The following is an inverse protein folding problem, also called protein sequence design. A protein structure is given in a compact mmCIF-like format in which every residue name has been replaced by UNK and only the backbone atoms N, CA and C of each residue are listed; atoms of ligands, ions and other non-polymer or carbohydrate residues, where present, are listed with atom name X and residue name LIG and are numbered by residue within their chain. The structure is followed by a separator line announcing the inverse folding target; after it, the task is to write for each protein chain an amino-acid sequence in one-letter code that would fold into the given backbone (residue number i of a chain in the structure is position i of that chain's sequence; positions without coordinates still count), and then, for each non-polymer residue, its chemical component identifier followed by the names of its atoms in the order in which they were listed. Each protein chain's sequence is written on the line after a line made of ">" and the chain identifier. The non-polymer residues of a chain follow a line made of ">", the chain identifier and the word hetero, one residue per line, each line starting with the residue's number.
data_IF_295497321649
#
_entry.id   IF_295497321649
#
_cell.length_a   1.000
_cell.length_b   1.000
_cell.length_c   1.000
_cell.angle_alpha   90.00
_cell.angle_beta   90.00
_cell.angle_gamma   90.00
#
_symmetry.space_group_name_H-M   'P 1'
#
loop_
_entity.id
_entity.type
_entity.pdbx_description
1 polymer ?
#
# COMPACT_ATOMS: atom_id res chain seq x y z
N UNK A 1 61.89 -31.68 17.43
CA UNK A 1 61.61 -29.98 17.39
C UNK A 1 60.03 -29.47 17.23
N UNK A 2 59.25 -28.96 17.62
CA UNK A 2 58.08 -28.69 17.62
C UNK A 2 58.59 -27.16 17.32
N UNK A 3 58.08 -26.76 15.98
CA UNK A 3 58.52 -25.06 15.99
C UNK A 3 56.92 -24.75 15.83
N UNK A 4 57.04 -24.00 17.26
CA UNK A 4 55.50 -23.28 17.12
C UNK A 4 55.68 -22.22 16.98
N UNK A 5 54.92 -21.76 15.50
CA UNK A 5 54.79 -20.48 14.92
C UNK A 5 53.83 -19.82 15.32
N UNK A 6 54.78 -18.44 16.95
CA UNK A 6 53.82 -17.61 17.30
C UNK A 6 53.61 -16.44 16.47
N UNK A 7 52.41 -16.11 15.87
CA UNK A 7 52.42 -14.76 14.86
C UNK A 7 53.01 -13.55 15.42
N UNK A 8 53.98 -12.92 15.10
CA UNK A 8 54.11 -12.12 15.78
C UNK A 8 53.50 -11.17 16.25
N UNK A 9 53.54 -10.48 17.78
CA UNK A 9 52.60 -9.74 18.71
C UNK A 9 52.33 -8.08 18.11
N UNK A 10 53.14 -8.03 16.97
CA UNK A 10 52.52 -6.48 16.25
C UNK A 10 51.11 -7.40 15.28
N UNK A 11 51.36 -8.12 15.11
CA UNK A 11 50.27 -8.86 14.39
C UNK A 11 49.13 -8.93 15.02
N UNK A 12 48.58 -9.40 16.56
CA UNK A 12 48.00 -9.13 16.92
C UNK A 12 47.02 -7.64 17.10
N UNK A 13 48.21 -7.28 17.45
CA UNK A 13 47.92 -5.51 18.13
C UNK A 13 47.25 -4.42 16.64
N UNK A 14 47.44 -5.13 15.61
CA UNK A 14 46.92 -4.95 14.64
C UNK A 14 45.46 -5.07 14.66
N UNK A 15 45.84 -6.58 14.39
CA UNK A 15 44.14 -7.20 14.09
C UNK A 15 43.21 -7.00 15.53
N UNK A 16 43.73 -6.49 16.71
CA UNK A 16 42.67 -5.64 17.89
C UNK A 16 42.23 -4.26 17.17
N UNK A 17 43.39 -3.47 16.80
CA UNK A 17 42.72 -2.33 16.56
C UNK A 17 41.67 -2.04 15.32
N UNK A 18 42.10 -3.04 14.45
CA UNK A 18 40.84 -3.12 13.34
C UNK A 18 39.52 -3.29 14.18
N UNK A 19 39.68 -4.70 14.44
CA UNK A 19 38.45 -5.42 15.74
C UNK A 19 37.63 -3.98 16.09
N UNK A 20 38.59 -3.24 16.50
CA UNK A 20 37.84 -1.94 17.47
C UNK A 20 37.49 -0.64 17.18
N UNK A 21 38.23 -1.09 15.75
CA UNK A 21 37.97 0.34 14.68
C UNK A 21 36.02 -0.25 14.16
N UNK A 22 36.08 -1.18 13.51
CA UNK A 22 34.72 -2.09 13.32
C UNK A 22 33.61 -2.50 14.27
N UNK A 23 34.30 -2.62 15.43
CA UNK A 23 33.18 -2.37 16.49
C UNK A 23 32.55 -0.62 17.22
N UNK A 24 33.46 0.35 16.78
CA UNK A 24 32.79 1.38 16.94
C UNK A 24 31.96 1.80 15.79
N UNK A 25 32.34 1.42 15.06
CA UNK A 25 31.60 1.36 13.20
C UNK A 25 30.43 1.32 13.43
N UNK A 26 30.11 -0.08 13.98
CA UNK A 26 28.76 -1.12 14.02
C UNK A 26 28.30 -0.68 14.86
N UNK A 27 28.93 -0.13 15.96
CA UNK A 27 27.73 0.82 16.99
C UNK A 27 27.42 1.97 16.54
N UNK A 28 27.93 2.87 15.83
CA UNK A 28 27.17 4.02 15.50
C UNK A 28 26.28 3.72 14.63
N UNK A 29 26.27 2.55 13.57
CA UNK A 29 25.56 2.50 12.81
C UNK A 29 24.04 1.77 13.44
N UNK A 30 24.25 0.99 14.67
CA UNK A 30 23.11 0.88 15.36
C UNK A 30 22.37 1.66 16.10
N UNK A 31 23.38 3.30 16.16
CA UNK A 31 22.48 4.40 17.09
C UNK A 31 21.69 4.72 15.72
N UNK A 32 22.45 4.99 14.66
CA UNK A 32 21.42 5.49 13.28
C UNK A 32 20.30 4.71 13.19
N UNK A 33 20.44 3.47 13.07
CA UNK A 33 19.07 2.32 12.58
C UNK A 33 17.99 2.43 14.12
N UNK A 34 18.21 3.34 14.83
CA UNK A 34 17.47 3.04 16.21
C UNK A 34 16.87 4.60 16.12
N UNK A 35 17.45 6.01 15.87
CA UNK A 35 17.22 7.00 15.47
C UNK A 35 16.05 7.18 14.24
N UNK A 36 16.37 6.23 13.16
CA UNK A 36 15.61 6.04 11.96
C UNK A 36 14.21 5.87 12.73
N UNK A 37 14.28 4.40 13.27
CA UNK A 37 13.27 3.76 13.87
C UNK A 37 12.25 4.68 14.38
N UNK A 38 12.97 5.30 15.55
CA UNK A 38 12.30 6.68 16.26
C UNK A 38 11.29 7.32 15.60
N UNK A 39 11.97 8.01 14.35
CA UNK A 39 11.46 9.01 13.16
C UNK A 39 9.78 8.17 12.48
N UNK A 40 10.23 6.68 12.28
CA UNK A 40 8.62 6.41 12.06
C UNK A 40 7.87 6.17 12.25
N UNK A 41 7.74 5.39 14.10
CA UNK A 41 7.35 5.09 15.12
C UNK A 41 6.29 6.50 15.31
N UNK A 42 6.58 8.05 15.16
CA UNK A 42 6.43 9.44 14.94
C UNK A 42 5.54 9.08 13.97
N UNK A 43 6.20 9.25 12.46
CA UNK A 43 5.44 9.36 11.39
C UNK A 43 3.96 8.41 11.45
N UNK A 44 3.90 7.19 12.05
CA UNK A 44 2.82 5.99 11.91
C UNK A 44 1.85 7.11 12.68
N UNK A 45 2.50 7.49 14.54
CA UNK A 45 1.22 7.98 14.92
C UNK A 45 0.57 9.52 14.55
N UNK A 46 1.42 10.00 13.94
CA UNK A 46 0.71 11.42 13.24
C UNK A 46 0.52 10.70 11.93
N UNK A 47 0.35 9.94 11.03
CA UNK A 47 -0.78 9.16 10.06
C UNK A 47 -1.50 8.51 10.67
N UNK A 48 -1.49 8.45 11.87
CA UNK A 48 -3.03 7.68 12.60
C UNK A 48 -3.74 8.70 13.11
N UNK A 49 -3.27 9.80 13.30
CA UNK A 49 -3.89 11.48 13.72
C UNK A 49 -4.83 11.39 12.88
N UNK A 50 -3.98 11.76 11.30
CA UNK A 50 -4.74 12.16 10.16
C UNK A 50 -5.75 11.42 9.93
N UNK A 51 -5.69 10.28 9.53
CA UNK A 51 -7.06 9.46 9.66
C UNK A 51 -8.35 9.50 11.13
N UNK A 52 -7.73 10.04 12.40
CA UNK A 52 -8.83 10.62 13.36
C UNK A 52 -9.58 11.73 12.94
N UNK A 53 -8.26 13.06 12.40
CA UNK A 53 -9.05 14.22 11.79
C UNK A 53 -10.10 14.12 10.88
N UNK A 54 -9.47 13.31 9.84
CA UNK A 54 -9.86 12.66 8.55
C UNK A 54 -11.41 12.32 8.86
N UNK A 55 -11.80 11.49 9.75
CA UNK A 55 -12.89 10.90 10.21
C UNK A 55 -14.27 11.98 11.23
N UNK A 56 -13.64 12.55 11.82
CA UNK A 56 -13.81 13.85 12.55
C UNK A 56 -14.53 14.83 11.56
N UNK A 57 -13.80 15.12 10.45
CA UNK A 57 -14.54 15.93 9.53
C UNK A 57 -15.46 15.40 8.55
N UNK A 58 -15.68 14.17 8.24
CA UNK A 58 -16.72 13.30 7.74
C UNK A 58 -17.70 12.92 8.54
N UNK A 59 -17.59 12.81 9.91
CA UNK A 59 -18.56 13.24 10.25
C UNK A 59 -19.58 14.66 10.37
N UNK A 60 -18.45 15.39 10.28
CA UNK A 60 -19.36 17.31 10.18
C UNK A 60 -19.55 17.25 9.39
N UNK A 61 -18.84 16.67 8.16
CA UNK A 61 -19.97 16.90 6.39
C UNK A 61 -20.82 15.78 6.81
N UNK A 62 -21.24 14.74 7.81
CA UNK A 62 -22.30 13.99 7.45
C UNK A 62 -23.58 14.39 8.59
N UNK A 63 -23.26 15.65 9.40
CA UNK A 63 -23.80 16.78 10.12
C UNK A 63 -24.60 17.50 9.73
N UNK A 64 -23.68 18.18 8.03
CA UNK A 64 -24.57 18.77 7.71
C UNK A 64 -25.15 18.90 6.06
N UNK A 65 -25.09 17.43 5.63
CA UNK A 65 -25.62 17.13 4.76
C UNK A 65 -27.01 16.30 5.00
N UNK A 66 -28.16 16.96 4.12
CA UNK A 66 -29.27 16.71 4.36
C UNK A 66 -29.61 14.95 2.96
N UNK A 67 -29.18 14.26 3.34
CA UNK A 67 -28.71 13.31 2.34
C UNK A 67 -30.41 12.28 3.14
N UNK A 68 -31.02 12.28 1.78
CA UNK A 68 -32.58 12.08 2.22
C UNK A 68 -32.75 10.37 2.56
N UNK A 69 -32.26 9.75 2.88
CA UNK A 69 -31.99 8.30 3.29
C UNK A 69 -31.18 7.48 4.20
N UNK A 70 -31.66 7.10 5.33
CA UNK A 70 -31.49 6.61 6.13
C UNK A 70 -30.07 5.61 5.65
N UNK A 71 -30.64 4.48 4.78
CA UNK A 71 -30.12 3.18 4.47
C UNK A 71 -28.48 3.86 3.92
N UNK A 72 -28.82 5.02 2.95
CA UNK A 72 -27.39 5.32 1.90
C UNK A 72 -26.61 6.07 3.33
N UNK A 73 -27.16 6.64 4.35
CA UNK A 73 -26.17 7.36 5.32
C UNK A 73 -25.41 5.83 6.08
N UNK A 74 -25.99 4.90 6.50
CA UNK A 74 -25.61 3.79 7.04
C UNK A 74 -24.74 2.95 6.01
N UNK A 75 -25.03 2.84 4.85
CA UNK A 75 -23.93 2.29 4.16
C UNK A 75 -22.64 2.65 4.07
N UNK A 76 -22.65 4.37 3.79
CA UNK A 76 -21.64 4.85 3.99
C UNK A 76 -20.59 4.76 5.03
N UNK A 77 -21.05 4.90 6.41
CA UNK A 77 -20.60 4.35 7.62
C UNK A 77 -20.09 3.70 7.74
N UNK A 78 -20.57 2.70 7.10
CA UNK A 78 -20.43 1.11 7.43
C UNK A 78 -18.49 0.88 6.15
N UNK A 79 -18.79 1.57 4.96
CA UNK A 79 -18.03 1.29 3.99
C UNK A 79 -16.85 2.30 4.62
N UNK A 80 -16.55 3.55 5.40
CA UNK A 80 -15.71 4.29 6.11
C UNK A 80 -15.08 3.16 7.34
N UNK A 81 -15.97 2.74 7.90
CA UNK A 81 -15.91 2.02 9.31
C UNK A 81 -14.64 0.66 8.76
N UNK A 82 -15.08 -0.15 7.74
CA UNK A 82 -14.66 -1.26 7.06
C UNK A 82 -13.19 -0.97 6.36
N UNK A 83 -13.04 0.28 5.53
CA UNK A 83 -11.82 0.59 5.39
C UNK A 83 -10.66 0.91 6.26
N UNK A 84 -11.27 1.66 7.12
CA UNK A 84 -10.55 2.36 8.36
C UNK A 84 -10.16 0.41 9.41
N UNK A 85 -11.25 -0.16 9.69
CA UNK A 85 -10.14 -1.05 10.10
C UNK A 85 -9.66 -1.80 9.41
N UNK A 86 -9.37 -2.32 8.12
CA UNK A 86 -8.72 -2.29 6.78
C UNK A 86 -7.44 -2.10 7.15
N UNK A 87 -7.54 -0.48 6.96
CA UNK A 87 -6.05 0.33 7.51
C UNK A 87 -5.24 0.05 8.66
N UNK A 88 -6.44 -0.04 9.34
CA UNK A 88 -5.96 -0.81 11.19
C UNK A 88 -5.22 -1.58 10.52
N UNK A 89 -5.26 -2.79 10.50
CA UNK A 89 -4.79 -4.09 10.61
C UNK A 89 -4.15 -4.11 9.80
N UNK A 90 -4.23 -3.94 8.19
CA UNK A 90 -2.39 -3.73 7.51
C UNK A 90 -1.47 -3.02 8.47
N UNK A 91 -1.22 -1.78 8.74
CA UNK A 91 -0.49 -1.03 10.04
C UNK A 91 0.10 -1.67 11.08
N UNK A 92 -1.00 -2.35 11.98
CA UNK A 92 -0.78 -3.35 13.07
C UNK A 92 -0.38 -4.45 12.25
N UNK A 93 -0.37 -5.48 11.65
CA UNK A 93 -0.01 -6.81 11.54
C UNK A 93 1.31 -6.96 10.37
N UNK A 94 1.69 -6.08 9.95
CA UNK A 94 2.82 -5.86 9.21
C UNK A 94 3.67 -4.97 9.73
N UNK A 95 3.54 -3.55 9.53
CA UNK A 95 4.73 -2.78 10.46
C UNK A 95 5.24 -3.17 12.00
N UNK A 96 4.09 -2.97 12.97
CA UNK A 96 4.14 -3.17 13.90
C UNK A 96 5.23 -4.49 14.58
N UNK A 97 4.65 -5.66 14.12
CA UNK A 97 5.42 -6.82 13.97
C UNK A 97 6.87 -6.98 13.17
N UNK A 98 6.98 -6.39 12.55
CA UNK A 98 8.32 -6.01 11.78
C UNK A 98 9.22 -4.67 12.67
N UNK A 99 8.41 -3.96 13.11
CA UNK A 99 9.71 -2.89 13.82
C UNK A 99 9.71 -3.63 15.38
N UNK A 100 8.75 -4.85 16.03
CA UNK A 100 9.30 -5.17 17.16
C UNK A 100 10.72 -6.34 17.05
N UNK A 101 10.65 -6.87 15.95
CA UNK A 101 11.44 -7.73 15.74
C UNK A 101 12.61 -7.34 15.28
N UNK A 102 12.72 -5.60 14.89
CA UNK A 102 14.01 -5.23 14.78
C UNK A 102 14.50 -4.50 16.00
N UNK A 103 13.63 -4.26 16.75
CA UNK A 103 13.74 -3.91 18.12
C UNK A 103 14.97 -5.28 18.96
N UNK A 104 14.16 -6.06 18.88
CA UNK A 104 15.04 -7.89 19.29
C UNK A 104 16.31 -7.55 18.77
N UNK A 105 16.28 -7.76 17.16
CA UNK A 105 17.64 -8.15 17.20
C UNK A 105 18.69 -7.07 17.04
N UNK A 106 18.01 -5.57 16.91
CA UNK A 106 19.19 -4.28 17.94
C UNK A 106 19.40 -4.45 19.21
N UNK A 107 18.77 -5.29 20.03
CA UNK A 107 19.37 -5.58 21.04
C UNK A 107 20.27 -7.03 21.26
N UNK A 108 20.22 -7.66 20.20
CA UNK A 108 21.08 -8.60 20.32
C UNK A 108 21.95 -8.39 19.63
N UNK A 109 22.06 -7.31 18.64
CA UNK A 109 23.07 -7.06 17.60
C UNK A 109 24.22 -6.36 18.99
N UNK A 110 23.61 -5.52 19.82
CA UNK A 110 24.30 -5.09 21.16
C UNK A 110 24.96 -5.89 21.73
N UNK A 111 24.78 -6.85 22.53
CA UNK A 111 24.61 -8.37 23.53
C UNK A 111 25.68 -9.03 22.37
N UNK A 112 26.25 -8.95 21.16
CA UNK A 112 26.96 -9.88 20.59
C UNK A 112 27.71 -9.31 19.72
N UNK A 113 28.15 -7.72 19.66
CA UNK A 113 29.00 -7.24 19.04
C UNK A 113 30.74 -7.28 19.46
N UNK A 114 30.76 -7.49 20.81
CA UNK A 114 31.95 -7.85 20.77
C UNK A 114 32.45 -9.74 21.09
N UNK A 115 31.71 -10.39 21.07
CA UNK A 115 31.97 -12.12 20.63
C UNK A 115 32.01 -12.58 19.76
N UNK A 116 30.81 -11.71 18.45
CA UNK A 116 30.85 -12.26 17.21
C UNK A 116 30.78 -11.06 16.26
N UNK A 117 31.29 -10.34 15.78
CA UNK A 117 31.44 -8.96 14.94
C UNK A 117 30.62 -9.57 13.77
N UNK A 118 31.22 -10.69 13.08
CA UNK A 118 30.61 -11.30 11.76
C UNK A 118 28.79 -11.41 12.17
N UNK A 119 28.74 -12.16 12.98
CA UNK A 119 27.12 -12.34 13.42
C UNK A 119 26.40 -10.88 13.49
N UNK A 120 27.02 -10.25 13.95
CA UNK A 120 26.47 -8.72 14.61
C UNK A 120 25.96 -8.47 12.91
N UNK A 121 27.26 -8.29 12.03
CA UNK A 121 27.21 -7.84 10.79
C UNK A 121 26.26 -8.19 9.79
N UNK A 122 25.62 -9.55 9.70
CA UNK A 122 24.93 -10.15 9.18
C UNK A 122 23.41 -9.48 9.74
N UNK A 123 23.38 -9.37 11.05
CA UNK A 123 21.89 -9.00 11.25
C UNK A 123 21.83 -7.63 10.70
N UNK A 124 22.91 -7.11 11.66
CA UNK A 124 22.55 -5.52 10.75
C UNK A 124 22.17 -5.10 9.45
N UNK A 125 22.43 -5.99 8.42
CA UNK A 125 22.47 -6.22 6.78
C UNK A 125 20.87 -6.41 6.96
N UNK A 126 20.56 -7.54 7.67
CA UNK A 126 19.11 -8.11 7.81
C UNK A 126 18.01 -7.09 8.12
N UNK A 127 18.16 -6.08 9.30
CA UNK A 127 17.58 -4.95 10.03
C UNK A 127 17.81 -3.81 8.95
N UNK A 128 18.53 -3.78 8.11
CA UNK A 128 18.35 -2.60 7.15
C UNK A 128 17.39 -3.18 5.78
N UNK A 129 17.75 -4.33 5.15
CA UNK A 129 16.43 -5.05 4.48
C UNK A 129 15.40 -4.97 5.18
N UNK A 130 14.81 -5.39 6.25
CA UNK A 130 13.81 -5.21 6.84
C UNK A 130 12.96 -3.62 6.92
N UNK A 131 13.86 -2.85 7.40
CA UNK A 131 13.37 -1.69 7.47
C UNK A 131 12.92 -0.64 6.27
N UNK A 132 13.88 -1.41 5.18
CA UNK A 132 13.57 -0.66 3.58
C UNK A 132 12.56 -1.08 3.19
N UNK A 133 11.86 -2.61 3.36
CA UNK A 133 10.65 -2.94 3.11
C UNK A 133 9.12 -2.13 3.65
N UNK A 134 9.70 -1.83 5.21
CA UNK A 134 8.33 -1.21 6.05
C UNK A 134 8.47 0.41 5.43
N UNK A 135 9.57 0.88 5.17
CA UNK A 135 9.51 1.90 4.79
C UNK A 135 8.98 2.18 3.05
N UNK A 136 9.04 1.20 2.12
CA UNK A 136 8.01 0.98 1.01
C UNK A 136 6.90 0.81 1.21
N UNK A 137 6.36 -0.03 2.33
CA UNK A 137 4.93 -0.73 2.51
C UNK A 137 3.95 0.29 2.80
N UNK A 138 4.70 1.03 3.93
CA UNK A 138 4.50 2.92 4.91
C UNK A 138 4.28 3.83 4.12
N UNK A 139 4.99 3.98 3.18
CA UNK A 139 4.86 4.90 1.47
C UNK A 139 3.69 4.50 0.75
N UNK A 140 3.60 3.10 0.73
CA UNK A 140 2.28 2.64 -0.23
C UNK A 140 1.28 2.94 0.80
N UNK A 141 0.96 2.77 1.71
CA UNK A 141 0.10 3.18 2.62
C UNK A 141 -0.38 4.13 2.60
N UNK A 142 0.51 5.33 2.50
CA UNK A 142 0.27 6.68 2.94
C UNK A 142 -0.37 6.89 1.20
N UNK A 143 0.46 6.48 0.39
CA UNK A 143 0.09 7.00 -1.24
C UNK A 143 -1.54 5.94 -0.95
N UNK A 144 -1.88 5.53 -0.39
CA UNK A 144 -2.94 4.48 -0.89
C UNK A 144 -4.18 5.20 -0.01
N UNK A 145 -3.88 5.82 0.98
CA UNK A 145 -4.83 6.88 1.89
C UNK A 145 -5.26 8.31 1.32
N UNK A 146 -4.10 8.84 1.02
CA UNK A 146 -3.96 10.26 0.14
C UNK A 146 -2.99 10.37 -0.95
N UNK A 147 -3.18 9.83 -1.98
CA UNK A 147 -2.41 10.36 -3.12
C UNK A 147 -2.24 11.71 -3.34
N UNK A 148 -1.36 12.39 -2.85
CA UNK A 148 -0.94 14.14 -2.47
C UNK A 148 -0.66 14.17 -4.22
N UNK A 149 -0.48 13.22 -5.12
CA UNK A 149 0.04 13.84 -6.46
C UNK A 149 -1.61 14.34 -7.04
N UNK A 150 -2.19 14.05 -6.98
CA UNK A 150 -3.76 14.50 -7.87
C UNK A 150 -3.11 15.94 -8.01
N UNK A 151 -2.90 17.40 -6.99
CA UNK A 151 -2.93 18.30 -6.96
C UNK A 151 -2.01 18.47 -7.70
N UNK A 152 -0.94 17.88 -7.70
CA UNK A 152 0.31 18.28 -8.27
C UNK A 152 0.90 17.60 -9.73
N UNK A 153 0.18 16.57 -9.75
CA UNK A 153 0.82 16.11 -11.40
C UNK A 153 -0.74 15.13 -12.30
N UNK A 154 -2.02 15.82 -11.70
CA UNK A 154 -2.61 15.23 -12.19
C UNK A 154 -3.58 13.75 -12.33
N UNK A 155 -4.20 13.63 -12.77
CA UNK A 155 -5.09 12.15 -12.28
C UNK A 155 -4.19 10.99 -13.24
N UNK A 156 -3.97 10.76 -14.59
CA UNK A 156 -3.44 10.37 -15.48
C UNK A 156 -1.96 9.60 -14.68
N UNK A 157 -0.84 10.00 -14.44
CA UNK A 157 0.68 10.52 -14.07
C UNK A 157 -0.08 9.64 -12.61
N UNK A 158 -0.34 9.65 -11.96
CA UNK A 158 -1.30 9.28 -10.58
C UNK A 158 -1.49 8.13 -11.42
N UNK A 159 -2.31 7.55 -11.83
CA UNK A 159 -2.72 6.34 -12.38
C UNK A 159 -1.21 5.28 -12.97
N UNK A 160 -0.35 5.83 -14.11
CA UNK A 160 0.72 5.31 -14.25
C UNK A 160 1.99 4.93 -13.46
N UNK A 161 2.10 5.85 -12.49
CA UNK A 161 2.91 5.75 -11.04
C UNK A 161 2.40 4.72 -10.48
N UNK A 162 0.75 4.16 -10.02
CA UNK A 162 0.69 3.17 -9.14
C UNK A 162 0.40 2.22 -9.72
N UNK A 163 0.74 2.10 -11.49
CA UNK A 163 0.68 1.01 -12.27
C UNK A 163 2.09 0.76 -12.36
N UNK A 164 3.27 1.46 -12.49
CA UNK A 164 4.43 1.13 -12.60
C UNK A 164 4.90 0.54 -11.13
N UNK A 165 4.06 1.04 -10.52
CA UNK A 165 4.72 0.56 -9.11
C UNK A 165 4.67 -0.76 -8.24
N UNK A 166 3.00 -1.15 -9.06
CA UNK A 166 2.46 -2.63 -9.02
C UNK A 166 3.10 -3.51 -9.52
N UNK A 167 3.17 -3.28 -11.28
CA UNK A 167 4.19 -4.39 -12.15
C UNK A 167 5.70 -4.62 -11.02
N UNK A 168 6.53 -3.56 -10.96
CA UNK A 168 7.28 -3.92 -10.04
C UNK A 168 7.49 -5.07 -8.89
N UNK A 169 6.48 -4.97 -8.04
CA UNK A 169 6.05 -5.69 -7.14
C UNK A 169 5.61 -6.93 -7.21
N UNK A 170 4.83 -7.40 -8.40
CA UNK A 170 3.92 -8.02 -8.67
C UNK A 170 3.78 -9.27 -10.01
N UNK A 171 5.11 -8.67 -10.61
CA UNK A 171 5.10 -9.34 -11.89
C UNK A 171 4.39 -9.74 -12.84
N UNK A 172 3.25 -8.91 -12.96
CA UNK A 172 2.24 -8.67 -13.64
C UNK A 172 2.46 -7.27 -14.85
N UNK A 173 2.18 -7.53 -16.01
CA UNK A 173 2.78 -6.50 -16.90
C UNK A 173 1.41 -5.51 -17.01
N UNK A 174 1.38 -4.31 -16.54
CA UNK A 174 -0.04 -3.42 -16.93
C UNK A 174 0.41 -2.70 -18.22
N UNK A 175 -0.73 -2.19 -18.72
CA UNK A 175 -0.98 -1.24 -19.81
C UNK A 175 -1.84 -0.22 -18.93
N UNK A 176 -1.63 1.10 -19.59
CA UNK A 176 -2.71 2.29 -19.55
C UNK A 176 -2.91 3.32 -20.65
N UNK A 177 -3.80 3.12 -21.03
CA UNK A 177 -4.41 4.14 -22.07
C UNK A 177 -5.64 4.96 -21.78
N UNK A 178 -5.35 6.01 -22.40
CA UNK A 178 -6.63 7.32 -22.10
C UNK A 178 -7.06 7.51 -23.48
N UNK A 179 -8.32 8.04 -22.98
CA UNK A 179 -8.72 8.72 -24.56
C UNK A 179 -9.90 9.69 -24.67
N UNK A 180 -9.85 10.46 -25.51
CA UNK A 180 -10.22 11.91 -25.21
C UNK A 180 -9.76 13.13 -24.83
N UNK A 181 -10.22 14.47 -24.36
CA UNK A 181 -9.19 15.40 -24.10
C UNK A 181 -9.24 15.05 -22.24
N UNK A 182 -8.08 14.92 -21.57
CA UNK A 182 -8.61 15.20 -20.30
C UNK A 182 -8.68 16.36 -19.83
N UNK A 183 -9.49 16.51 -18.19
CA UNK A 183 -10.48 17.48 -18.01
C UNK A 183 -10.06 17.24 -16.28
N UNK A 184 -10.09 18.62 -15.93
CA UNK A 184 -9.78 18.28 -14.04
C UNK A 184 -11.03 17.55 -13.88
N UNK A 185 -10.59 16.69 -12.81
CA UNK A 185 -11.88 15.81 -12.11
C UNK A 185 -11.91 15.79 -10.75
N UNK A 186 -13.20 15.78 -10.11
CA UNK A 186 -12.83 16.26 -8.72
C UNK A 186 -12.33 15.11 -8.09
N UNK A 187 -11.51 15.51 -6.89
CA UNK A 187 -10.95 15.01 -6.39
C UNK A 187 -11.22 13.70 -5.72
N UNK A 188 -12.71 13.20 -5.18
CA UNK A 188 -13.61 12.25 -4.99
C UNK A 188 -13.39 11.03 -5.92
N UNK A 189 -13.29 11.83 -6.67
CA UNK A 189 -14.25 11.11 -8.22
C UNK A 189 -12.78 10.20 -8.39
N UNK A 190 -11.73 11.27 -8.57
CA UNK A 190 -9.57 10.60 -8.37
C UNK A 190 -9.84 9.49 -7.60
N UNK A 191 -10.17 9.52 -6.48
CA UNK A 191 -9.74 8.72 -5.27
C UNK A 191 -10.62 7.68 -5.51
N UNK A 192 -11.96 7.54 -5.96
CA UNK A 192 -12.22 6.54 -6.29
C UNK A 192 -12.44 5.47 -7.07
N UNK A 193 -11.99 6.23 -8.24
CA UNK A 193 -11.62 5.37 -9.50
C UNK A 193 -9.74 4.73 -9.56
N UNK A 194 -8.98 5.75 -8.36
CA UNK A 194 -7.68 4.96 -8.04
C UNK A 194 -8.22 4.16 -7.19
N UNK A 195 -9.24 3.99 -6.42
CA UNK A 195 -9.42 2.49 -5.26
C UNK A 195 -9.87 1.98 -6.07
N UNK A 196 -10.81 1.73 -7.52
CA UNK A 196 -11.13 0.88 -8.25
C UNK A 196 -10.23 -0.29 -8.58
N UNK A 197 -9.30 0.94 -9.24
CA UNK A 197 -8.07 0.42 -9.91
C UNK A 197 -7.61 -0.34 -9.07
N UNK A 198 -6.82 -0.39 -7.70
CA UNK A 198 -6.27 -0.82 -6.80
C UNK A 198 -6.38 -2.43 -6.69
N UNK A 199 -8.57 -2.25 -6.06
CA UNK A 199 -8.55 -3.40 -5.64
C UNK A 199 -8.83 -4.05 -7.28
N UNK A 200 -9.14 -4.15 -8.70
CA UNK A 200 -8.84 -4.72 -9.39
C UNK A 200 -7.38 -5.46 -9.77
N UNK A 201 -6.52 -4.38 -9.49
CA UNK A 201 -4.97 -5.14 -9.26
C UNK A 201 -4.85 -6.36 -8.25
N UNK A 202 -5.36 -5.80 -6.83
CA UNK A 202 -5.58 -6.73 -5.90
C UNK A 202 -5.82 -8.22 -6.28
N UNK A 203 -7.26 -8.08 -6.81
CA UNK A 203 -7.53 -9.23 -7.20
C UNK A 203 -7.22 -10.02 -8.79
N UNK A 204 -6.10 -9.28 -9.45
CA UNK A 204 -5.98 -9.75 -10.61
C UNK A 204 -4.51 -10.78 -10.11
N UNK A 205 -3.49 -10.17 -9.20
CA UNK A 205 -2.65 -11.14 -8.23
C UNK A 205 -3.37 -12.30 -7.08
N UNK A 206 -4.09 -12.10 -6.72
CA UNK A 206 -5.03 -12.56 -5.28
C UNK A 206 -5.62 -13.92 -6.03
N UNK A 207 -6.37 -13.37 -6.61
CA UNK A 207 -7.60 -14.44 -7.35
C UNK A 207 -7.19 -14.77 -8.76
N UNK A 208 -6.94 -14.46 -9.57
CA UNK A 208 -6.88 -14.52 -11.26
C UNK A 208 -5.88 -14.64 -11.66
N UNK A 209 -4.64 -15.23 -10.86
CA UNK A 209 -3.24 -14.83 -11.57
C UNK A 209 -3.08 -14.33 -13.19
N UNK A 210 -3.47 -13.46 -13.41
CA UNK A 210 -3.14 -12.79 -13.99
C UNK A 210 -2.05 -12.45 -14.56
N UNK A 211 -1.74 -12.56 -15.51
CA UNK A 211 -0.28 -12.20 -16.36
C UNK A 211 0.05 -10.52 -16.99
N UNK A 212 -1.52 -10.17 -17.30
CA UNK A 212 -1.49 -8.77 -17.83
C UNK A 212 -2.33 -7.91 -17.04
N UNK A 213 -2.90 -6.92 -17.40
CA UNK A 213 -3.85 -5.93 -16.77
C UNK A 213 -3.74 -4.65 -17.54
N UNK A 214 -4.82 -4.32 -17.79
CA UNK A 214 -5.44 -3.36 -19.04
C UNK A 214 -6.09 -2.02 -18.15
N UNK A 215 -5.74 -1.15 -18.28
CA UNK A 215 -6.21 0.10 -17.60
C UNK A 215 -6.51 1.47 -18.84
N UNK A 216 -8.04 1.39 -18.88
CA UNK A 216 -8.84 2.24 -19.66
C UNK A 216 -8.91 3.41 -19.39
N UNK A 217 -8.52 4.53 -19.54
CA UNK A 217 -9.95 6.03 -19.54
C UNK A 217 -9.96 6.65 -20.36
N UNK A 218 -11.38 6.74 -20.44
CA UNK A 218 -11.98 7.80 -21.43
C UNK A 218 -12.44 8.83 -21.05
N UNK A 219 -12.07 10.08 -21.48
CA UNK A 219 -12.48 11.39 -21.20
C UNK A 219 -13.69 11.74 -21.62
N UNK A 220 -14.99 11.60 -21.35
CA UNK A 220 -16.32 11.98 -22.35
C UNK A 220 -16.60 13.31 -22.19
N UNK A 221 -17.64 14.10 -22.68
CA UNK A 221 -18.40 14.87 -22.26
C UNK A 221 -18.75 15.56 -21.39
N UNK A 222 -19.65 14.13 -21.01
CA UNK A 222 -20.78 14.42 -20.04
C UNK A 222 -20.47 13.12 -18.80
N UNK A 223 -19.21 12.24 -18.85
CA UNK A 223 -19.26 11.66 -17.88
C UNK A 223 -17.31 10.74 -18.15
N UNK A 224 -16.52 10.44 -16.73
CA UNK A 224 -15.94 9.29 -16.88
C UNK A 224 -15.57 7.84 -16.95
N UNK A 225 -15.42 7.24 -18.16
CA UNK A 225 -15.69 6.23 -18.20
C UNK A 225 -14.01 5.30 -17.77
N UNK A 226 -13.94 4.32 -16.79
CA UNK A 226 -12.86 3.57 -16.64
C UNK A 226 -13.41 1.82 -16.91
N UNK A 227 -12.20 1.47 -17.93
CA UNK A 227 -12.14 0.08 -17.81
C UNK A 227 -10.78 -0.78 -17.64
N UNK A 228 -10.48 -1.78 -16.77
CA UNK A 228 -10.28 -3.01 -16.40
C UNK A 228 -10.64 -3.82 -16.65
N UNK A 229 -9.28 -4.21 -17.57
CA UNK A 229 -9.61 -6.06 -18.02
C UNK A 229 -8.08 -6.76 -17.30
N UNK A 230 -7.95 -7.72 -17.23
CA UNK A 230 -7.15 -8.67 -16.86
C UNK A 230 -7.50 -10.16 -17.51
N UNK A 231 -6.25 -11.05 -17.95
CA UNK A 231 -6.40 -11.93 -18.61
C UNK A 231 -6.61 -13.05 -17.67
N UNK A 232 -6.58 -12.95 -16.61
CA UNK A 232 -6.44 -14.26 -15.52
C UNK A 232 -7.52 -15.13 -15.85
N UNK A 233 -7.46 -16.07 -14.69
CA UNK A 233 -8.78 -17.59 -14.95
C UNK A 233 -10.02 -17.08 -14.51
N UNK A 234 -10.92 -15.90 -14.49
CA UNK A 234 -11.87 -15.31 -14.68
C UNK A 234 -12.71 -16.39 -13.27
N UNK A 235 -14.09 -16.28 -12.96
CA UNK A 235 -14.80 -16.48 -12.13
C UNK A 235 -16.61 -16.39 -13.15
N UNK A 236 -17.07 -17.18 -12.44
CA UNK A 236 -18.68 -16.80 -12.29
C UNK A 236 -19.23 -16.25 -11.52
N UNK A 237 -19.81 -14.68 -11.94
CA UNK A 237 -20.05 -13.44 -11.79
C UNK A 237 -21.51 -13.63 -10.78
N UNK A 238 -22.21 -14.61 -11.25
CA UNK A 238 -23.66 -15.10 -10.23
C UNK A 238 -23.54 -15.95 -9.15
N UNK A 239 -22.15 -17.15 -9.25
CA UNK A 239 -21.63 -17.67 -7.83
C UNK A 239 -20.91 -16.62 -6.71
N UNK A 240 -21.01 -15.72 -6.90
CA UNK A 240 -19.86 -14.24 -6.00
C UNK A 240 -21.38 -14.04 -5.06
N UNK A 241 -21.45 -14.64 -3.65
CA UNK A 241 -22.53 -14.43 -2.56
C UNK A 241 -22.86 -12.18 -2.52
N UNK A 242 -23.49 -11.99 -2.93
CA UNK A 242 -23.63 -10.51 -2.49
C UNK A 242 -23.63 -10.43 -1.36
N UNK A 243 -24.13 -11.56 0.07
CA UNK A 243 -24.09 -11.42 1.28
C UNK A 243 -22.52 -11.68 1.73
N UNK A 244 -22.06 -11.36 2.80
CA UNK A 244 -20.77 -11.26 4.03
C UNK A 244 -20.34 -12.43 4.41
N UNK A 245 -19.30 -13.24 3.89
CA UNK A 245 -18.78 -14.20 4.88
C UNK A 245 -17.97 -13.63 6.07
N UNK A 246 -18.17 -14.39 7.21
CA UNK A 246 -17.26 -13.87 8.32
C UNK A 246 -15.66 -13.84 7.95
N UNK A 247 -15.06 -14.39 7.06
CA UNK A 247 -13.42 -14.29 6.62
C UNK A 247 -13.12 -13.60 5.60
N UNK A 248 -13.69 -12.38 5.68
CA UNK A 248 -13.16 -11.14 4.86
C UNK A 248 -12.96 -11.40 3.18
N UNK A 249 -13.56 -12.20 2.82
CA UNK A 249 -13.25 -13.03 1.24
C UNK A 249 -14.32 -12.58 0.74
N UNK A 250 -14.68 -11.66 -0.16
CA UNK A 250 -15.84 -11.32 -1.16
C UNK A 250 -16.11 -9.81 -1.04
N UNK A 251 -15.72 -9.09 -0.11
CA UNK A 251 -16.21 -7.38 0.28
C UNK A 251 -15.56 -6.76 -1.28
N UNK A 252 -14.49 -6.92 -1.66
CA UNK A 252 -13.75 -5.82 -2.67
C UNK A 252 -15.27 -5.43 -3.57
N UNK A 253 -15.59 -6.90 -4.27
CA UNK A 253 -16.86 -6.37 -5.29
C UNK A 253 -17.61 -5.86 -5.00
N UNK A 254 -18.07 -5.46 -3.43
CA UNK A 254 -19.51 -4.74 -3.36
C UNK A 254 -18.85 -3.33 -3.04
N UNK A 255 -17.54 -3.44 -2.66
CA UNK A 255 -16.98 -2.18 -2.10
C UNK A 255 -16.74 -1.10 -3.64
N UNK A 256 -16.32 -1.63 -4.23
CA UNK A 256 -16.19 -1.40 -5.42
C UNK A 256 -17.61 -0.55 -6.18
N UNK A 257 -18.61 -1.19 -6.02
CA UNK A 257 -19.92 -1.15 -6.51
C UNK A 257 -20.30 0.06 -5.68
N UNK A 258 -20.23 0.01 -4.34
CA UNK A 258 -21.14 0.86 -3.16
C UNK A 258 -20.48 2.50 -3.32
N UNK A 259 -18.76 2.27 -3.36
CA UNK A 259 -18.18 3.81 -3.97
C UNK A 259 -18.79 4.32 -5.43
N UNK A 260 -18.81 3.68 -5.95
CA UNK A 260 -19.23 3.84 -7.33
C UNK A 260 -20.85 4.59 -7.76
N UNK A 261 -21.68 3.90 -6.79
CA UNK A 261 -23.26 4.24 -6.89
C UNK A 261 -23.18 5.77 -6.21
N UNK A 262 -22.47 6.26 -4.50
CA UNK A 262 -22.34 7.42 -4.29
C UNK A 262 -21.86 8.39 -5.10
N UNK A 263 -21.51 8.21 -5.88
CA UNK A 263 -20.72 9.14 -7.07
C UNK A 263 -21.85 9.54 -8.28
N UNK A 264 -23.30 8.58 -7.99
CA UNK A 264 -24.20 8.48 -9.32
C UNK A 264 -23.72 7.55 -10.61
N UNK A 265 -22.65 7.22 -10.04
CA UNK A 265 -22.28 6.30 -11.48
C UNK A 265 -22.60 5.08 -11.35
N UNK A 266 -21.92 4.39 -12.26
CA UNK A 266 -22.45 2.79 -12.82
C UNK A 266 -21.36 1.60 -12.73
N UNK A 267 -21.37 1.10 -12.14
CA UNK A 267 -20.23 -0.34 -12.52
C UNK A 267 -20.76 -1.67 -12.42
N UNK A 268 -20.06 -2.13 -14.00
CA UNK A 268 -20.77 -3.04 -14.34
C UNK A 268 -19.22 -4.23 -14.64
N UNK A 269 -19.41 -5.56 -13.83
CA UNK A 269 -18.29 -6.44 -14.14
C UNK A 269 -18.90 -7.83 -14.81
N UNK A 270 -18.02 -7.95 -16.12
CA UNK A 270 -17.81 -9.23 -16.72
C UNK A 270 -17.00 -10.08 -16.64
N UNK A 271 -17.54 -10.98 -15.94
CA UNK A 271 -16.72 -12.43 -16.00
C UNK A 271 -16.95 -13.84 -16.37
N UNK A 272 -15.98 -14.74 -16.74
CA UNK A 272 -16.51 -16.36 -16.99
C UNK A 272 -15.24 -17.35 -16.85
N UNK A 273 -15.17 -17.92 -16.50
CA UNK A 273 -13.94 -19.30 -16.03
C UNK A 273 -12.96 -18.89 -17.97
N UNK A 274 -12.02 -18.92 -17.02
CA UNK A 274 -10.81 -18.93 -18.27
C UNK A 274 -10.86 -17.61 -19.28
N UNK A 275 -11.66 -16.76 -18.93
CA UNK A 275 -12.04 -15.64 -19.85
C UNK A 275 -11.38 -14.51 -19.30
N UNK A 276 -10.33 -14.33 -18.16
CA UNK A 276 -10.51 -12.99 -17.03
C UNK A 276 -11.47 -12.21 -16.62
N UNK A 277 -11.33 -11.09 -16.33
CA UNK A 277 -12.40 -10.14 -16.10
C UNK A 277 -12.68 -8.76 -16.25
N UNK A 278 -13.50 -8.18 -16.67
CA UNK A 278 -13.53 -7.21 -16.76
C UNK A 278 -14.39 -6.10 -16.25
N UNK A 279 -14.10 -4.91 -15.75
CA UNK A 279 -14.77 -4.02 -15.04
C UNK A 279 -14.72 -2.91 -15.45
N UNK A 280 -15.94 -2.29 -16.01
CA UNK A 280 -16.65 -0.75 -16.38
C UNK A 280 -17.02 0.01 -15.31
N UNK A 281 -16.64 1.10 -15.12
CA UNK A 281 -17.25 1.73 -14.23
C UNK A 281 -17.43 3.44 -15.15
N UNK A 282 -18.57 3.90 -14.77
CA UNK A 282 -18.62 5.15 -15.55
C UNK A 282 -19.49 5.96 -14.44
N UNK A 283 -18.56 6.98 -13.92
CA UNK A 283 -19.20 8.34 -13.50
C UNK A 283 -19.54 9.44 -13.78
N UNK A 284 -20.86 10.57 -13.85
CA UNK A 284 -21.17 11.49 -14.28
C UNK A 284 -20.14 12.43 -14.23
N UNK A 285 -19.80 13.31 -15.07
CA UNK A 285 -19.17 14.68 -14.53
C UNK A 285 -20.04 15.93 -13.61
N UNK A 286 -19.28 16.08 -12.27
CA UNK A 286 -19.62 17.06 -11.88
C UNK A 286 -19.95 18.32 -12.46
N UNK A 287 -21.02 19.07 -11.19
CA UNK A 287 -21.01 20.28 -11.65
C UNK A 287 -19.99 21.18 -11.62
N UNK A 288 -19.23 20.52 -10.82
CA UNK A 288 -17.91 21.55 -10.24
C UNK A 288 -17.19 21.48 -11.32
N UNK A 289 -16.87 20.65 -12.40
CA UNK A 289 -16.14 19.90 -13.16
C UNK A 289 -16.13 21.06 -14.53
N UNK A 290 -17.64 21.95 -14.89
CA UNK A 290 -17.59 22.68 -15.76
C UNK A 290 -17.23 24.25 -15.83
#
# INVERSE_FOLDING_TARGET
>A
GVQTCALPISFHKEKMEELRADQKRISNEIMCLRDQMQEYEFRIADITSVIKEETEIERKIHEAADIDSYDTRLALLRSVETERQRIARELHDSTTQNLTAIVHKTELCSKIIESDPVKCKLELFSIGQTLRKIIEDTRGLIYDLRPMSFDDIGFDVTVERALDRFQRFHRIECGYYTEGTSYPINSVVQITLLRVIQEACNNAVKHAQASYLEVKVSYLEKKIVLVIKDDGKGFDVNAVPDETRDDNSGFGLSMMKERVYLLSGTISIESAPGKGCSIIVSIPKMKEDL
#
